data_IF_226520796321
#
_entry.id   IF_226520796321
#
_cell.length_a   1.000
_cell.length_b   1.000
_cell.length_c   1.000
_cell.angle_alpha   90.00
_cell.angle_beta   90.00
_cell.angle_gamma   90.00
#
_symmetry.space_group_name_H-M   'P 1'
#
loop_
_entity.id
_entity.type
_entity.pdbx_description
1 polymer ?
#
# COMPACT_ATOMS: atom_id res chain seq x y z
N UNK A 1 6.29 12.81 0.10
CA UNK A 1 5.96 12.41 1.46
C UNK A 1 7.02 12.67 2.03
N UNK A 2 7.53 14.21 2.99
CA UNK A 2 8.62 14.37 3.39
C UNK A 2 9.34 13.10 4.62
N UNK A 3 10.74 13.10 4.75
CA UNK A 3 11.24 12.38 5.16
C UNK A 3 10.90 12.61 6.89
N UNK A 4 11.10 13.46 7.25
CA UNK A 4 10.91 14.73 9.12
C UNK A 4 9.17 13.48 8.78
N UNK A 5 8.32 14.34 8.16
CA UNK A 5 6.83 13.70 8.51
C UNK A 5 6.37 12.37 9.22
N UNK A 6 7.09 11.37 8.46
CA UNK A 6 7.54 10.32 8.67
C UNK A 6 7.73 9.25 9.82
N UNK A 7 8.73 10.27 10.07
CA UNK A 7 9.64 10.36 11.68
C UNK A 7 8.56 10.90 12.79
N UNK A 8 8.04 11.99 12.26
CA UNK A 8 7.11 12.09 14.07
C UNK A 8 6.15 11.27 13.65
N UNK A 9 5.16 10.99 12.32
CA UNK A 9 4.26 9.96 12.93
C UNK A 9 4.47 7.87 13.53
N UNK A 10 5.85 8.27 13.21
CA UNK A 10 6.23 6.70 13.39
C UNK A 10 6.87 7.06 14.96
N UNK A 11 7.34 8.43 15.84
CA UNK A 11 7.85 8.40 16.97
C UNK A 11 6.42 8.33 18.09
N UNK A 12 5.25 9.28 17.45
CA UNK A 12 3.83 9.36 18.26
C UNK A 12 3.22 8.19 18.10
N UNK A 13 2.86 7.42 17.22
CA UNK A 13 1.90 6.60 16.91
C UNK A 13 2.44 5.10 16.73
N UNK A 14 3.83 5.42 15.77
CA UNK A 14 4.06 3.86 15.62
C UNK A 14 4.79 2.85 16.58
N UNK A 15 5.35 3.18 18.79
CA UNK A 15 5.59 3.01 19.02
C UNK A 15 4.60 2.35 19.39
N UNK A 16 3.26 2.60 19.84
CA UNK A 16 2.54 1.83 20.30
C UNK A 16 1.35 1.26 19.64
N UNK A 17 1.46 1.15 18.01
CA UNK A 17 1.08 0.22 17.23
C UNK A 17 2.14 -1.25 16.56
N UNK A 18 3.23 -1.05 16.90
CA UNK A 18 4.50 -1.70 17.07
C UNK A 18 4.33 -2.98 17.84
N UNK A 19 4.20 -4.37 17.71
CA UNK A 19 3.64 -5.80 18.25
C UNK A 19 2.21 -6.12 18.45
N UNK A 20 1.52 -5.48 17.63
CA UNK A 20 -0.01 -5.75 17.78
C UNK A 20 -0.84 -6.62 16.53
N UNK A 21 -1.10 -7.42 16.83
CA UNK A 21 -1.33 -8.37 15.65
C UNK A 21 -1.84 -8.14 14.60
N UNK A 22 -2.49 -6.80 14.35
CA UNK A 22 -3.20 -6.30 13.13
C UNK A 22 -1.28 -5.77 12.09
N UNK A 23 -0.60 -5.45 12.72
CA UNK A 23 1.22 -5.39 12.23
C UNK A 23 1.33 -6.13 10.83
N UNK A 24 0.91 -7.57 12.00
CA UNK A 24 1.93 -8.77 11.36
C UNK A 24 0.73 -8.32 10.01
N UNK A 25 -0.72 -8.57 9.97
CA UNK A 25 -1.25 -8.64 8.72
C UNK A 25 -1.02 -7.75 7.93
N UNK A 26 -1.06 -6.36 8.19
CA UNK A 26 -1.00 -4.78 7.02
C UNK A 26 0.55 -5.29 6.94
N UNK A 27 1.99 -5.99 7.40
CA UNK A 27 3.08 -5.84 6.76
C UNK A 27 2.61 -7.15 5.90
N UNK A 28 2.20 -8.06 6.22
CA UNK A 28 1.66 -9.08 4.36
C UNK A 28 1.24 -8.32 4.10
N UNK A 29 0.36 -7.93 3.76
CA UNK A 29 -0.13 -7.09 2.69
C UNK A 29 -0.03 -5.91 1.85
N UNK A 30 1.00 -5.10 2.61
CA UNK A 30 2.04 -4.18 1.90
C UNK A 30 3.01 -5.00 1.69
N UNK A 31 3.46 -6.23 2.56
CA UNK A 31 4.71 -6.72 1.17
C UNK A 31 4.14 -7.62 -0.10
N UNK A 32 2.96 -7.87 -0.32
CA UNK A 32 2.86 -8.37 -1.46
C UNK A 32 1.75 -7.20 -2.60
N UNK A 33 1.44 -5.76 -1.71
CA UNK A 33 1.81 -4.41 -2.33
C UNK A 33 3.42 -4.04 -2.97
N UNK A 34 4.46 -4.67 -2.58
CA UNK A 34 5.67 -4.35 -3.17
C UNK A 34 6.11 -3.34 -2.32
N UNK A 35 5.16 -2.62 -1.13
CA UNK A 35 5.21 -1.26 -0.82
C UNK A 35 6.64 -1.98 0.65
N UNK A 36 8.02 -0.97 0.49
CA UNK A 36 8.95 -1.32 1.54
C UNK A 36 8.84 -0.93 2.70
N UNK A 37 7.35 -0.78 3.23
CA UNK A 37 7.44 0.22 4.59
C UNK A 37 6.89 -0.93 5.67
N UNK A 38 7.14 -0.49 6.55
CA UNK A 38 6.61 -1.52 8.11
C UNK A 38 5.33 -0.89 8.00
N UNK A 39 4.19 -2.21 8.11
CA UNK A 39 3.16 -2.20 8.55
C UNK A 39 2.80 -1.21 9.81
N UNK A 40 3.52 -0.94 11.09
CA UNK A 40 3.58 0.18 12.02
C UNK A 40 3.61 1.47 11.53
N UNK A 41 4.57 1.54 10.50
CA UNK A 41 4.73 2.86 9.61
C UNK A 41 3.90 3.07 8.83
N UNK A 42 2.93 2.11 8.54
CA UNK A 42 2.20 3.03 7.46
C UNK A 42 0.63 3.43 7.84
N UNK A 43 0.32 2.19 9.12
CA UNK A 43 -1.08 2.56 9.92
C UNK A 43 -0.54 4.37 10.67
N UNK A 44 0.68 4.41 11.32
CA UNK A 44 0.53 5.22 11.83
C UNK A 44 0.55 6.99 11.03
N UNK A 45 1.31 6.39 9.26
CA UNK A 45 1.49 7.51 9.00
C UNK A 45 -0.44 8.20 8.20
N UNK A 46 -1.39 6.82 7.93
CA UNK A 46 -2.68 6.80 7.57
C UNK A 46 -3.77 7.66 8.97
N UNK A 47 -3.62 6.82 10.15
CA UNK A 47 -4.10 7.53 11.48
C UNK A 47 -3.38 8.91 10.99
N UNK A 48 -2.49 9.27 11.12
CA UNK A 48 -2.40 10.85 11.92
C UNK A 48 -2.60 11.60 10.66
N UNK A 49 -2.65 11.14 9.01
CA UNK A 49 -3.39 11.74 8.22
C UNK A 49 -4.58 12.24 8.06
N UNK A 50 -5.37 10.89 8.09
CA UNK A 50 -6.96 10.69 8.57
C UNK A 50 -7.59 11.75 9.27
N UNK A 51 -6.23 11.96 10.82
CA UNK A 51 -7.24 12.68 12.02
C UNK A 51 -6.87 14.59 11.70
N UNK A 52 -5.74 14.63 10.48
CA UNK A 52 -5.21 16.00 10.22
C UNK A 52 -6.60 16.32 9.15
N UNK A 53 -6.96 15.44 8.21
CA UNK A 53 -7.96 15.58 7.59
C UNK A 53 -9.33 16.00 8.38
N UNK A 54 -9.55 15.20 8.97
CA UNK A 54 -10.75 15.25 9.53
C UNK A 54 -10.70 16.71 10.74
N UNK A 55 -9.99 17.29 11.13
CA UNK A 55 -9.46 18.24 11.79
C UNK A 55 -9.54 19.84 10.79
N UNK A 56 -8.90 19.64 9.94
CA UNK A 56 -9.33 20.52 8.92
C UNK A 56 -11.06 20.91 8.35
N UNK A 57 -11.50 19.90 7.97
CA UNK A 57 -12.60 20.12 7.48
C UNK A 57 -13.34 20.05 8.44
N UNK A 58 -13.21 19.41 9.98
CA UNK A 58 -14.24 20.03 10.75
C UNK A 58 -14.15 21.16 10.94
N UNK A 59 -13.04 21.62 11.26
CA UNK A 59 -12.49 23.08 11.41
C UNK A 59 -13.08 24.35 10.70
N UNK A 60 -13.18 23.86 9.51
CA UNK A 60 -13.99 24.95 7.92
C UNK A 60 -15.51 25.10 8.36
N UNK A 61 -16.12 23.66 8.80
CA UNK A 61 -17.46 23.33 9.24
C UNK A 61 -17.69 24.16 10.04
N UNK A 62 -16.97 24.39 11.17
CA UNK A 62 -17.17 24.85 12.48
C UNK A 62 -17.13 26.54 12.09
N UNK A 63 -16.18 27.07 11.13
CA UNK A 63 -15.97 28.81 10.78
C UNK A 63 -17.05 29.00 10.13
N UNK A 64 -17.48 28.04 9.12
CA UNK A 64 -18.72 28.66 8.02
C UNK A 64 -20.10 28.22 8.76
N UNK A 65 -20.14 28.55 9.73
CA UNK A 65 -21.21 27.91 11.04
C UNK A 65 -22.76 27.33 9.76
N UNK A 66 -22.14 26.25 9.09
CA UNK A 66 -23.30 25.36 8.17
C UNK A 66 -24.12 24.47 9.14
N UNK A 67 -25.28 24.59 9.54
CA UNK A 67 -26.01 24.11 10.26
C UNK A 67 -26.49 22.66 9.56
N UNK A 68 -26.26 22.44 8.64
CA UNK A 68 -26.36 20.82 7.73
C UNK A 68 -26.31 20.13 9.01
N UNK A 69 -24.87 19.98 8.96
CA UNK A 69 -24.53 18.80 10.23
C UNK A 69 -23.83 19.38 11.70
N UNK A 70 -23.74 18.36 12.08
CA UNK A 70 -22.87 18.85 13.52
C UNK A 70 -21.82 18.57 13.07
N UNK A 71 -20.65 19.89 13.41
CA UNK A 71 -19.06 19.32 12.81
C UNK A 71 -18.60 17.91 13.03
N UNK A 72 -18.93 17.86 14.15
CA UNK A 72 -18.27 16.50 14.90
C UNK A 72 -18.73 15.42 14.38
N UNK A 73 -19.77 15.45 13.49
CA UNK A 73 -20.30 14.47 12.98
C UNK A 73 -19.59 13.89 11.50
N UNK A 74 -19.60 15.39 10.91
CA UNK A 74 -18.66 15.81 9.75
C UNK A 74 -17.26 15.11 9.75
N UNK A 75 -16.16 15.66 10.94
CA UNK A 75 -14.91 15.11 11.21
C UNK A 75 -15.12 13.43 10.97
N UNK A 76 -16.06 12.26 11.95
CA UNK A 76 -16.21 11.71 11.93
C UNK A 76 -16.14 10.71 10.68
N UNK A 77 -17.14 11.42 9.85
CA UNK A 77 -17.56 10.90 8.22
C UNK A 77 -16.32 10.79 7.87
N UNK A 78 -15.68 12.00 7.55
CA UNK A 78 -14.31 11.84 6.67
C UNK A 78 -13.06 11.65 7.36
N UNK A 79 -13.15 11.57 8.66
CA UNK A 79 -12.07 10.19 9.11
C UNK A 79 -12.20 9.16 8.57
N UNK A 80 -13.87 8.32 8.76
CA UNK A 80 -14.07 7.17 8.00
C UNK A 80 -13.76 6.68 7.03
N UNK A 81 -14.00 7.69 6.04
CA UNK A 81 -14.20 8.03 4.33
C UNK A 81 -12.46 7.68 3.98
N UNK A 82 -11.61 8.90 4.68
CA UNK A 82 -10.44 8.49 4.24
C UNK A 82 -9.58 7.57 4.81
N UNK A 83 -9.82 6.55 5.57
CA UNK A 83 -9.30 5.39 6.00
C UNK A 83 -9.80 4.72 5.08
N UNK A 84 -10.78 4.16 5.15
CA UNK A 84 -11.52 3.33 3.80
C UNK A 84 -11.00 3.54 2.80
N UNK A 85 -10.66 4.68 1.85
CA UNK A 85 -9.89 5.26 0.51
C UNK A 85 -8.76 4.54 0.56
N UNK A 86 -8.22 4.57 1.80
CA UNK A 86 -6.50 3.87 1.28
C UNK A 86 -6.46 2.88 1.23
N UNK A 87 -7.22 2.10 2.01
CA UNK A 87 -7.47 0.44 2.46
C UNK A 87 -7.92 0.13 0.74
N UNK A 88 -8.72 1.10 0.13
CA UNK A 88 -9.31 0.54 -1.18
C UNK A 88 -8.51 0.57 -2.34
N UNK A 89 -7.39 1.54 -2.22
CA UNK A 89 -6.34 1.73 -2.57
C UNK A 89 -5.38 0.77 -2.81
N UNK A 90 -5.17 0.46 -1.04
CA UNK A 90 -3.97 -1.05 -1.24
C UNK A 90 -4.66 -2.37 -1.78
N UNK A 91 -5.70 -2.13 -1.05
CA UNK A 91 -6.19 -3.64 -2.04
C UNK A 91 -6.39 -3.98 -4.00
N UNK A 92 -6.73 -2.57 -4.66
CA UNK A 92 -6.41 -2.05 -5.80
C UNK A 92 -5.10 -2.47 -6.45
N UNK A 93 -4.29 -1.96 -5.78
CA UNK A 93 -2.76 -2.38 -5.87
C UNK A 93 -2.15 -3.76 -6.45
N UNK A 94 -2.31 -4.35 -5.07
CA UNK A 94 -2.45 -5.78 -4.92
C UNK A 94 -3.21 -6.65 -5.59
N UNK A 95 -4.29 -6.67 -6.12
CA UNK A 95 -5.21 -7.48 -7.31
C UNK A 95 -4.60 -6.50 -8.63
N UNK A 96 -3.70 -5.40 -8.71
CA UNK A 96 -3.19 -5.30 -10.44
C UNK A 96 -1.96 -6.12 -10.05
N UNK A 97 -1.83 -6.19 -9.44
CA UNK A 97 0.05 -7.23 -9.37
C UNK A 97 -0.24 -8.24 -9.44
N UNK A 98 -1.18 -9.21 -8.76
CA UNK A 98 -1.75 -10.16 -9.02
C UNK A 98 -2.03 -10.75 -10.69
N UNK A 99 -2.74 -9.44 -11.79
CA UNK A 99 -3.38 -9.50 -12.57
C UNK A 99 -2.31 -10.02 -13.68
N UNK A 100 -1.15 -8.78 -13.19
CA UNK A 100 -0.05 -8.18 -14.19
C UNK A 100 0.75 -9.58 -13.95
N UNK A 101 0.90 -10.41 -12.76
CA UNK A 101 1.85 -11.76 -12.87
C UNK A 101 1.30 -12.72 -12.99
N UNK A 102 -0.36 -13.11 -13.20
CA UNK A 102 -1.50 -14.25 -13.47
C UNK A 102 -0.75 -14.08 -15.57
N UNK A 103 -0.98 -12.79 -16.03
CA UNK A 103 -0.76 -12.23 -17.34
C UNK A 103 0.43 -12.64 -17.69
N UNK A 104 1.55 -12.44 -17.24
CA UNK A 104 3.21 -12.54 -17.46
C UNK A 104 3.85 -13.86 -17.57
N UNK A 105 3.02 -15.16 -16.12
CA UNK A 105 3.55 -16.20 -15.85
C UNK A 105 3.49 -16.99 -17.08
N UNK A 106 2.14 -17.18 -17.47
CA UNK A 106 1.69 -18.49 -18.71
C UNK A 106 2.95 -18.44 -19.84
N UNK A 107 3.26 -17.18 -19.96
CA UNK A 107 4.32 -17.10 -21.02
C UNK A 107 5.49 -16.78 -20.67
N UNK A 108 5.97 -16.90 -19.54
CA UNK A 108 7.83 -17.10 -18.51
C UNK A 108 7.77 -18.64 -18.45
N UNK A 109 6.38 -19.42 -18.34
CA UNK A 109 6.68 -20.48 -17.84
C UNK A 109 6.84 -21.32 -19.58
N UNK A 110 6.13 -20.73 -20.62
CA UNK A 110 6.70 -21.54 -21.89
C UNK A 110 7.96 -21.27 -22.21
N UNK A 111 8.75 -19.99 -21.72
CA UNK A 111 9.94 -19.96 -22.44
C UNK A 111 10.79 -20.36 -21.69
N UNK A 112 10.46 -20.86 -20.19
CA UNK A 112 11.07 -22.16 -19.17
C UNK A 112 11.37 -23.37 -20.15
N UNK A 113 9.97 -23.52 -20.02
CA UNK A 113 10.34 -25.15 -20.64
C UNK A 113 10.83 -25.27 -21.93
N UNK A 114 10.96 -24.19 -22.83
CA UNK A 114 11.34 -24.41 -24.17
C UNK A 114 13.22 -24.38 -23.96
N UNK A 115 13.27 -23.73 -23.03
CA UNK A 115 14.69 -23.66 -23.00
C UNK A 115 15.52 -24.65 -21.60
N UNK A 116 14.32 -25.23 -20.86
CA UNK A 116 14.81 -26.63 -20.22
C UNK A 116 14.81 -27.75 -20.93
N UNK A 117 13.96 -27.62 -21.98
CA UNK A 117 13.92 -28.57 -23.28
C UNK A 117 15.16 -28.46 -24.01
N UNK A 118 16.07 -27.35 -23.97
CA UNK A 118 17.66 -27.47 -24.68
C UNK A 118 18.44 -27.52 -23.91
N UNK A 119 18.41 -28.21 -22.84
CA UNK A 119 19.14 -28.65 -21.46
C UNK A 119 20.05 -27.66 -20.62
N UNK A 120 19.23 -26.42 -21.31
CA UNK A 120 19.92 -25.04 -20.56
C UNK A 120 20.07 -25.23 -18.78
N UNK A 121 20.99 -24.91 -17.86
CA UNK A 121 21.20 -25.12 -16.69
C UNK A 121 20.08 -23.81 -16.36
N UNK A 122 18.86 -24.51 -15.20
CA UNK A 122 18.41 -23.40 -14.67
C UNK A 122 18.74 -22.17 -14.07
N UNK A 123 19.77 -22.05 -13.78
CA UNK A 123 20.34 -20.50 -13.33
C UNK A 123 20.54 -19.44 -14.65
N UNK A 124 21.04 -19.76 -15.73
CA UNK A 124 20.94 -19.31 -17.00
C UNK A 124 19.81 -19.30 -17.25
N UNK A 125 18.59 -20.10 -17.13
CA UNK A 125 17.55 -19.67 -17.70
C UNK A 125 16.67 -18.65 -16.83
N UNK A 126 16.74 -18.33 -15.54
CA UNK A 126 16.60 -17.10 -14.60
C UNK A 126 16.60 -15.56 -15.52
N UNK A 127 18.40 -16.09 -15.22
CA UNK A 127 18.98 -14.76 -16.30
C UNK A 127 18.35 -14.42 -17.31
N UNK A 128 18.54 -15.37 -18.54
CA UNK A 128 17.69 -15.15 -19.62
C UNK A 128 16.12 -14.80 -19.51
N UNK A 129 15.49 -14.74 -18.40
CA UNK A 129 14.33 -14.59 -18.35
C UNK A 129 14.27 -12.78 -17.71
N UNK A 130 14.92 -12.51 -16.53
CA UNK A 130 15.00 -11.43 -15.84
C UNK A 130 16.20 -10.16 -17.27
N UNK A 131 16.34 -10.71 -17.57
CA UNK A 131 16.78 -10.39 -19.08
C UNK A 131 15.99 -9.61 -20.41
N UNK A 132 14.90 -10.60 -20.63
CA UNK A 132 13.62 -10.54 -21.58
C UNK A 132 12.70 -9.53 -20.89
N UNK A 133 12.77 -9.56 -19.36
CA UNK A 133 11.96 -8.95 -18.97
C UNK A 133 12.23 -7.21 -18.76
N UNK A 134 13.54 -6.81 -19.32
CA UNK A 134 13.93 -5.68 -18.83
C UNK A 134 14.75 -5.24 -20.32
N UNK A 135 14.70 -6.16 -21.22
CA UNK A 135 14.82 -5.92 -22.75
C UNK A 135 13.15 -5.47 -23.64
N UNK A 136 12.76 -4.22 -23.48
CA UNK A 136 12.26 -3.60 -24.53
C UNK A 136 12.90 -4.00 -26.33
N UNK A 137 12.09 -4.25 -27.36
CA UNK A 137 12.29 -4.09 -28.90
C UNK A 137 11.12 -3.15 -28.99
#
# INVERSE_FOLDING_TARGET
MNNTYKKLCYRLLGRYIEGSSLENEFSLTLHQAEINIRGSMFLSVLFVSSLLLALAIGGILYILSIELINPISAAFLVFAASSGAVYFQLTSKIQDRRLAIDRHLPFAISHMSILAATGTPPLNLLHLLASSDHGAV
#
